data_IF_622989133433
#
_entry.id   IF_622989133433
#
_cell.length_a   1.000
_cell.length_b   1.000
_cell.length_c   1.000
_cell.angle_alpha   90.00
_cell.angle_beta   90.00
_cell.angle_gamma   90.00
#
_symmetry.space_group_name_H-M   'P 1'
#
loop_
_entity.id
_entity.type
_entity.pdbx_description
1 polymer ?
#
# COMPACT_ATOMS: atom_id res chain seq x y z
N UNK A 1 -1.09 6.26 10.74
CA UNK A 1 -2.16 8.07 11.21
C UNK A 1 -1.14 8.81 10.69
N UNK A 2 -2.20 9.30 10.37
CA UNK A 2 -1.53 10.70 9.16
C UNK A 2 -0.74 11.68 10.29
N UNK A 3 0.59 12.55 9.31
CA UNK A 3 1.65 12.62 9.99
C UNK A 3 1.44 14.35 9.55
N UNK A 4 0.51 14.72 9.00
CA UNK A 4 0.50 16.39 8.47
C UNK A 4 -1.29 16.66 9.01
N UNK A 5 -1.49 17.81 8.56
CA UNK A 5 -2.93 18.11 8.29
C UNK A 5 -3.15 17.35 7.09
N UNK A 6 -2.71 17.45 5.59
CA UNK A 6 -3.06 17.11 4.65
C UNK A 6 -3.20 15.90 4.55
N UNK A 7 -2.49 15.43 5.54
CA UNK A 7 -2.82 13.37 5.39
C UNK A 7 -3.91 12.91 6.25
N UNK A 8 -4.13 13.83 7.03
CA UNK A 8 -5.28 13.70 8.37
C UNK A 8 -7.01 14.17 7.59
N UNK A 9 -6.54 14.68 6.38
CA UNK A 9 -7.49 15.43 6.02
C UNK A 9 -8.02 14.43 4.26
N UNK A 10 -8.99 13.34 5.11
CA UNK A 10 -9.07 12.05 4.53
C UNK A 10 -10.06 11.19 4.64
N UNK A 11 -11.27 10.88 4.74
CA UNK A 11 -12.17 9.63 4.06
C UNK A 11 -12.08 9.14 3.57
N UNK A 12 -12.57 7.52 3.88
CA UNK A 12 -12.73 6.39 2.67
C UNK A 12 -14.13 6.16 2.11
N UNK A 13 -14.13 5.88 0.73
CA UNK A 13 -15.71 6.01 0.57
C UNK A 13 -15.12 4.82 -0.31
N UNK A 14 -16.23 4.14 -0.70
CA UNK A 14 -16.72 3.02 -1.69
C UNK A 14 -16.51 3.49 -2.91
N UNK A 15 -15.36 2.16 -4.05
CA UNK A 15 -14.83 2.09 -5.06
C UNK A 15 -14.81 0.95 -5.56
N UNK A 16 -16.18 0.74 -6.23
CA UNK A 16 -16.07 -0.46 -6.56
C UNK A 16 -16.44 -1.84 -6.03
N UNK A 17 -15.15 -2.57 -5.92
CA UNK A 17 -15.12 -3.72 -4.78
C UNK A 17 -14.38 -3.13 -4.14
N UNK A 18 -13.48 -2.11 -4.14
CA UNK A 18 -12.58 -1.30 -3.24
C UNK A 18 -12.85 -0.14 -2.26
N UNK A 19 -11.53 0.55 -2.28
CA UNK A 19 -12.12 1.62 -1.13
C UNK A 19 -11.15 3.18 -1.75
N UNK A 20 -11.53 4.16 -1.51
CA UNK A 20 -10.71 5.38 -2.21
C UNK A 20 -11.16 6.35 -1.19
N UNK A 21 -9.98 7.01 -0.90
CA UNK A 21 -9.50 8.34 -0.26
C UNK A 21 -10.47 9.33 -0.32
N UNK A 22 -10.76 10.04 -0.37
CA UNK A 22 -11.14 11.84 -0.92
C UNK A 22 -11.08 12.34 0.71
N UNK A 23 -10.31 13.76 -0.02
CA UNK A 23 -10.13 15.25 0.91
C UNK A 23 -11.59 15.06 1.60
N UNK A 24 -11.81 15.56 3.06
CA UNK A 24 -12.57 15.72 4.18
C UNK A 24 -12.88 16.58 3.63
N UNK A 25 -11.94 18.00 3.53
CA UNK A 25 -12.13 19.14 3.24
C UNK A 25 -11.72 19.67 2.35
N UNK A 26 -11.91 19.58 0.94
CA UNK A 26 -11.29 20.11 -0.48
C UNK A 26 -10.17 21.12 -0.34
N UNK A 27 -10.83 22.23 0.41
CA UNK A 27 -10.28 23.75 0.73
C UNK A 27 -8.44 23.84 1.76
N UNK A 28 -8.70 22.28 2.30
CA UNK A 28 -7.59 22.72 3.17
C UNK A 28 -6.31 21.36 2.47
N UNK A 29 -6.54 21.24 1.32
CA UNK A 29 -6.08 19.69 0.20
C UNK A 29 -4.83 20.89 -0.53
N UNK A 30 -3.43 20.67 0.11
CA UNK A 30 -2.48 21.08 -0.38
C UNK A 30 -1.77 20.53 -1.50
N UNK A 31 -1.61 19.34 -1.48
CA UNK A 31 -1.12 18.07 -2.07
C UNK A 31 -2.41 16.62 -2.51
N UNK A 32 -2.92 16.56 -3.32
CA UNK A 32 -3.43 15.37 -3.93
C UNK A 32 -2.85 14.51 -3.66
N UNK A 33 -1.44 13.99 -4.02
CA UNK A 33 -0.68 12.68 -4.74
C UNK A 33 -0.48 11.99 -3.45
N UNK A 34 -0.14 12.59 -2.42
CA UNK A 34 -0.10 11.30 -0.96
C UNK A 34 -0.93 10.81 -0.47
N UNK A 35 -2.74 11.85 -0.69
CA UNK A 35 -3.60 11.49 0.27
C UNK A 35 -5.10 11.01 -0.87
N UNK A 36 -4.67 11.20 -1.84
CA UNK A 36 -6.14 10.84 -2.97
C UNK A 36 -5.37 9.35 -3.27
N UNK A 37 -5.79 8.21 -3.06
CA UNK A 37 -5.08 7.19 -3.84
C UNK A 37 -6.78 5.66 -3.26
N UNK A 38 -6.16 4.96 -3.96
CA UNK A 38 -6.92 3.61 -3.57
C UNK A 38 -6.35 2.50 -2.37
N UNK A 39 -6.61 3.19 -1.41
CA UNK A 39 -6.30 1.88 -0.26
C UNK A 39 -6.36 0.64 -0.70
N UNK A 40 -7.46 0.22 -1.00
CA UNK A 40 -7.51 -1.15 -1.41
C UNK A 40 -8.57 -1.00 -2.68
N UNK A 41 -7.48 -2.60 -3.26
CA UNK A 41 -8.38 -2.74 -4.78
C UNK A 41 -8.57 -4.22 -4.29
N UNK A 42 -9.39 -4.83 -5.21
CA UNK A 42 -9.59 -5.56 -5.72
C UNK A 42 -9.78 -6.40 -7.13
N UNK A 43 -8.50 -7.32 -7.45
CA UNK A 43 -8.52 -7.83 -8.65
C UNK A 43 -8.60 -9.73 -8.82
N UNK A 44 -10.02 -9.71 -9.08
CA UNK A 44 -10.40 -11.02 -9.05
C UNK A 44 -10.25 -11.61 -7.79
N UNK A 45 -9.46 -12.69 -7.29
CA UNK A 45 -9.82 -13.40 -5.89
C UNK A 45 -8.58 -13.18 -5.27
N UNK A 46 -8.12 -11.73 -5.49
CA UNK A 46 -7.00 -10.81 -4.78
C UNK A 46 -7.30 -9.54 -4.10
N UNK A 47 -7.22 -9.24 -2.74
CA UNK A 47 -7.42 -7.78 -2.08
C UNK A 47 -6.30 -7.48 -1.75
N UNK A 48 -5.62 -6.26 -2.92
CA UNK A 48 -4.40 -5.58 -2.54
C UNK A 48 -4.68 -4.74 -1.55
N UNK A 49 -4.42 -3.98 -0.85
CA UNK A 49 -4.01 -3.28 0.54
C UNK A 49 -2.49 -2.53 0.78
N UNK A 50 -2.86 -1.18 0.33
CA UNK A 50 -1.40 -0.57 0.60
C UNK A 50 -1.51 1.30 1.44
N UNK A 51 -0.63 1.64 1.90
CA UNK A 51 -0.47 2.87 2.27
C UNK A 51 -0.30 4.34 1.36
N UNK A 52 -0.75 4.07 -0.05
CA UNK A 52 -0.36 5.05 -0.83
C UNK A 52 -0.98 4.28 -2.34
N UNK A 53 -0.49 5.42 -3.37
CA UNK A 53 -0.98 5.17 -4.66
C UNK A 53 -0.33 4.01 -5.05
N UNK A 54 0.84 3.43 -4.83
CA UNK A 54 1.19 1.72 -5.27
C UNK A 54 0.15 1.12 -5.29
N UNK A 55 -1.08 1.03 -4.83
CA UNK A 55 -2.18 -0.18 -4.88
C UNK A 55 -2.23 -0.03 -6.26
N UNK A 56 -2.90 0.93 -7.06
CA UNK A 56 -3.15 1.26 -8.25
C UNK A 56 -1.45 0.76 -9.37
N UNK A 57 -0.63 0.82 -9.41
CA UNK A 57 1.01 0.33 -9.90
C UNK A 57 0.53 -1.16 -9.38
N UNK A 58 0.10 -1.91 -8.34
CA UNK A 58 0.51 -3.03 -7.93
C UNK A 58 -1.10 -3.92 -9.05
N UNK A 59 -1.69 -3.64 -8.82
CA UNK A 59 -3.47 -3.52 -9.52
C UNK A 59 -2.99 -3.75 -11.19
N UNK A 60 -2.45 -2.37 -11.77
CA UNK A 60 -2.44 -2.33 -13.53
C UNK A 60 -1.32 -3.12 -13.30
N UNK A 61 -0.05 -3.66 -13.07
CA UNK A 61 0.91 -4.05 -13.49
C UNK A 61 0.47 -6.04 -13.34
N UNK A 62 -0.17 -6.10 -11.74
CA UNK A 62 -0.94 -7.51 -11.85
C UNK A 62 -1.60 -8.23 -13.28
N UNK A 63 -2.69 -6.85 -13.19
CA UNK A 63 -3.59 -7.17 -14.53
C UNK A 63 -2.66 -7.98 -15.99
N UNK A 64 -1.38 -7.12 -16.05
CA UNK A 64 -0.63 -7.32 -16.96
C UNK A 64 0.54 -9.01 -16.51
N UNK A 65 -0.12 -9.54 -16.14
CA UNK A 65 0.51 -10.80 -15.42
C UNK A 65 1.89 -10.56 -14.63
N UNK A 66 2.48 -9.38 -14.14
CA UNK A 66 3.44 -9.31 -13.10
C UNK A 66 3.12 -9.81 -12.23
N UNK A 67 4.02 -10.23 -11.47
CA UNK A 67 3.96 -10.48 -9.62
C UNK A 67 3.62 -9.55 -8.76
N UNK A 68 3.31 -9.72 -7.53
CA UNK A 68 3.59 -8.35 -6.68
C UNK A 68 4.74 -8.00 -6.69
N UNK A 69 5.81 -8.80 -6.39
CA UNK A 69 7.27 -7.82 -6.14
C UNK A 69 7.61 -7.63 -7.65
N UNK A 70 7.28 -8.01 -8.81
CA UNK A 70 7.46 -7.33 -9.89
C UNK A 70 6.96 -5.78 -9.74
N UNK A 71 5.96 -6.10 -9.37
CA UNK A 71 4.89 -4.36 -9.52
C UNK A 71 5.83 -3.51 -8.87
N UNK A 72 5.85 -3.97 -7.57
CA UNK A 72 6.72 -2.88 -6.23
C UNK A 72 8.57 -2.39 -6.75
N UNK A 73 8.93 -3.28 -7.65
CA UNK A 73 10.38 -2.73 -8.27
C UNK A 73 9.97 -1.49 -8.99
N UNK A 74 9.21 -1.13 -9.46
CA UNK A 74 9.08 0.36 -9.95
C UNK A 74 8.51 1.26 -9.13
N UNK A 75 8.99 1.03 -7.96
CA UNK A 75 8.22 2.07 -6.96
C UNK A 75 9.62 2.09 -5.53
N UNK A 76 9.65 3.41 -4.80
CA UNK A 76 10.46 2.92 -4.08
C UNK A 76 9.50 3.86 -2.86
N UNK A 77 10.51 4.28 -1.40
CA UNK A 77 9.19 5.23 -0.61
C UNK A 77 8.71 6.39 -1.48
N UNK A 78 8.09 6.87 -0.09
CA UNK A 78 6.74 7.55 -0.65
C UNK A 78 8.37 9.62 -0.52
N UNK A 79 8.11 10.04 -2.03
CA UNK A 79 9.19 11.24 -2.59
C UNK A 79 8.56 12.27 -1.19
N UNK A 80 8.41 12.16 -0.19
CA UNK A 80 8.36 13.07 0.99
C UNK A 80 9.20 14.22 2.05
N UNK A 81 10.47 13.80 1.15
CA UNK A 81 11.82 14.52 1.55
C UNK A 81 11.45 15.74 3.18
N UNK A 82 11.98 15.56 4.16
CA UNK A 82 12.96 14.46 4.85
C UNK A 82 12.26 13.33 5.14
N UNK A 83 11.09 13.09 4.85
CA UNK A 83 10.68 11.51 6.02
C UNK A 83 10.95 10.48 5.09
N UNK A 84 11.09 10.76 3.69
CA UNK A 84 11.23 9.24 3.08
C UNK A 84 10.38 7.90 3.29
N UNK A 85 9.10 8.40 3.72
CA UNK A 85 8.21 7.52 3.88
C UNK A 85 8.01 6.17 3.54
N UNK A 86 8.14 5.03 4.44
CA UNK A 86 8.06 3.50 3.83
C UNK A 86 6.71 3.50 2.82
N UNK A 87 6.88 2.92 1.80
CA UNK A 87 5.44 2.42 1.24
C UNK A 87 5.53 0.35 2.12
N UNK A 88 4.03 0.43 2.55
CA UNK A 88 3.56 -1.17 2.94
C UNK A 88 2.39 -1.03 1.95
N UNK A 89 2.85 -2.48 1.68
CA UNK A 89 2.06 -2.74 0.97
C UNK A 89 1.70 -4.53 1.45
N UNK A 90 0.33 -4.83 1.02
CA UNK A 90 -0.31 -6.47 1.35
C UNK A 90 -0.67 -6.82 0.22
N UNK A 91 -0.94 -8.48 -0.31
CA UNK A 91 -2.09 -8.35 -0.71
C UNK A 91 -2.46 -9.92 -0.45
N UNK A 92 -3.47 -10.14 -0.13
CA UNK A 92 -4.19 -11.46 0.16
C UNK A 92 -4.88 -12.03 -1.19
N UNK A 93 -4.47 -13.50 -1.27
CA UNK A 93 -5.11 -14.13 -2.49
C UNK A 93 -6.04 -15.26 -1.48
N UNK A 94 -7.10 -15.29 -1.72
CA UNK A 94 -8.00 -16.76 -1.47
C UNK A 94 -8.58 -17.03 -2.24
N UNK A 95 -8.48 -18.40 -2.60
CA UNK A 95 -9.11 -19.82 -3.69
C UNK A 95 -9.85 -20.33 -2.39
N UNK A 96 -10.94 -21.45 -3.35
CA UNK A 96 -11.03 -22.56 -3.08
C UNK A 96 -11.24 -22.83 -1.26
N UNK A 97 -11.33 -22.02 -0.45
CA UNK A 97 -11.30 -21.92 0.99
C UNK A 97 -9.70 -22.08 1.64
N UNK A 98 -8.55 -21.94 0.58
CA UNK A 98 -7.40 -21.63 0.81
C UNK A 98 -7.02 -20.27 1.31
N UNK A 99 -5.91 -19.50 1.81
CA UNK A 99 -5.61 -18.55 1.96
C UNK A 99 -4.03 -18.22 2.01
N UNK A 100 -3.53 -17.16 0.98
CA UNK A 100 -2.07 -16.72 1.00
C UNK A 100 -1.87 -15.41 1.11
N UNK A 101 -1.25 -14.91 1.82
CA UNK A 101 -0.77 -13.61 1.57
C UNK A 101 0.50 -13.35 1.84
N UNK A 102 0.99 -12.33 1.38
CA UNK A 102 2.68 -11.16 0.76
C UNK A 102 2.55 -10.06 1.66
N UNK A 103 3.58 -9.42 2.52
CA UNK A 103 3.43 -8.19 2.14
C UNK A 103 5.00 -7.90 2.19
N UNK A 104 5.11 -6.22 2.14
CA UNK A 104 5.90 -5.89 1.27
C UNK A 104 6.49 -4.21 2.24
N UNK A 105 7.18 -4.20 2.46
CA UNK A 105 7.99 -2.34 2.50
C UNK A 105 9.17 -2.27 2.05
N UNK A 106 8.99 -0.95 1.32
CA UNK A 106 10.12 -0.11 0.46
C UNK A 106 10.16 1.02 1.50
N UNK A 107 11.65 0.97 2.03
CA UNK A 107 11.57 1.90 2.49
C UNK A 107 13.62 2.53 2.41
N UNK A 108 13.95 4.15 2.65
CA UNK A 108 14.95 4.20 2.61
C UNK A 108 15.94 3.43 3.44
N UNK A 109 17.69 3.61 3.62
CA UNK A 109 18.53 3.15 4.47
C UNK A 109 18.63 4.21 5.14
N UNK A 110 18.19 4.08 6.67
CA UNK A 110 18.18 4.74 8.08
C UNK A 110 18.27 5.93 7.77
N UNK A 111 17.24 6.92 6.88
CA UNK A 111 16.78 8.57 5.92
C UNK A 111 17.32 8.35 4.71
N UNK A 112 18.43 7.62 4.62
CA UNK A 112 19.21 7.96 3.21
C UNK A 112 18.30 8.16 2.34
N UNK A 113 17.74 8.85 1.58
CA UNK A 113 16.68 9.08 0.27
C UNK A 113 17.65 8.60 -1.27
N UNK A 114 18.97 8.39 -0.94
CA UNK A 114 19.58 7.49 -2.02
C UNK A 114 19.21 6.32 -2.27
N UNK A 115 18.99 5.60 -1.05
CA UNK A 115 18.70 4.24 -1.39
C UNK A 115 17.89 3.83 -0.31
N UNK A 116 17.23 3.08 -1.83
CA UNK A 116 16.22 2.49 -1.13
C UNK A 116 15.91 0.59 -0.83
N UNK A 117 15.76 0.27 0.24
CA UNK A 117 15.63 -1.13 0.44
C UNK A 117 14.24 -1.67 0.51
N UNK A 118 14.53 -2.80 -0.13
CA UNK A 118 12.94 -3.19 -0.64
C UNK A 118 12.76 -4.58 0.55
N UNK A 119 11.46 -5.19 0.81
CA UNK A 119 11.86 -6.28 1.88
C UNK A 119 10.56 -6.69 1.16
N UNK A 120 9.72 -8.27 1.14
CA UNK A 120 8.63 -8.68 0.65
C UNK A 120 8.75 -10.40 1.79
N UNK A 121 7.61 -10.56 2.57
CA UNK A 121 7.32 -11.54 3.59
C UNK A 121 6.41 -12.08 3.13
N UNK A 122 6.25 -13.51 2.64
CA UNK A 122 5.38 -14.32 2.04
C UNK A 122 4.91 -15.57 3.15
N UNK A 123 3.54 -15.73 3.09
CA UNK A 123 2.34 -16.05 3.84
C UNK A 123 2.08 -17.32 3.23
N UNK A 124 2.19 -19.05 3.88
CA UNK A 124 1.71 -19.50 3.06
C UNK A 124 0.49 -20.33 4.49
N UNK A 125 -0.74 -20.42 4.44
CA UNK A 125 -1.03 -21.32 5.02
C UNK A 125 -1.49 -21.14 6.56
N UNK A 126 -1.93 -19.52 6.91
CA UNK A 126 -1.50 -18.85 8.01
C UNK A 126 -2.68 -19.53 8.88
N UNK A 127 -2.47 -19.42 10.21
CA UNK A 127 -2.70 -20.18 11.07
C UNK A 127 -3.89 -19.31 11.56
N UNK A 128 -5.37 -20.46 11.38
CA UNK A 128 -6.26 -19.46 12.07
C UNK A 128 -6.20 -18.57 13.52
N UNK A 129 -6.93 -17.40 13.25
CA UNK A 129 -7.09 -16.60 14.26
C UNK A 129 -5.97 -15.72 14.58
N UNK A 130 -4.73 -15.88 13.51
CA UNK A 130 -3.50 -15.09 13.96
C UNK A 130 -3.33 -14.25 12.61
N UNK A 131 -2.67 -12.94 12.50
CA UNK A 131 -2.68 -12.31 11.48
C UNK A 131 -0.94 -11.71 11.61
N UNK A 132 -0.54 -10.65 10.44
CA UNK A 132 0.75 -10.38 10.78
C UNK A 132 0.49 -8.50 10.85
N UNK A 133 1.27 -8.26 10.88
CA UNK A 133 1.03 -6.59 11.02
C UNK A 133 2.46 -6.24 10.52
N UNK A 134 2.43 -4.75 9.99
CA UNK A 134 3.61 -4.56 9.11
C UNK A 134 2.60 -2.81 9.51
N UNK A 135 4.29 -1.81 9.46
CA UNK A 135 3.91 -0.54 10.02
C UNK A 135 4.91 0.35 9.34
N UNK A 136 4.70 1.75 8.97
CA UNK A 136 5.83 2.38 8.10
C UNK A 136 6.66 3.17 9.62
N UNK A 137 6.32 3.19 11.13
CA UNK A 137 7.31 4.05 11.66
C UNK A 137 7.11 2.84 13.01
N UNK A 138 8.05 2.99 13.93
CA UNK A 138 7.64 2.47 15.40
C UNK A 138 7.34 3.76 16.38
#
# INVERSE_FOLDING_TARGET
MGRSENSRNRVFVEDGEGIRTQAFDESKMVDPHLIIYAPVRVLGNKTIVTNGDQTDTIYELMDKQMTFEQSLRTREFEDDAPNFTPRISGIIHIDNGEMNYAMSILKSADGDGSSCQRYTYAYQNPLCGKAKFIHTYK
#
